data_IF_603153706012
#
_entry.id   IF_603153706012
#
_cell.length_a   1.000
_cell.length_b   1.000
_cell.length_c   1.000
_cell.angle_alpha   90.00
_cell.angle_beta   90.00
_cell.angle_gamma   90.00
#
_symmetry.space_group_name_H-M   'P 1'
#
loop_
_entity.id
_entity.type
_entity.pdbx_description
1 polymer ?
#
# COMPACT_ATOMS: atom_id res chain seq x y z
N UNK A 1 -6.47 16.21 -21.35
CA UNK A 1 -7.18 15.96 -20.40
C UNK A 1 -6.83 15.43 -19.22
N UNK A 2 -6.98 15.91 -17.71
CA UNK A 2 -6.17 15.87 -17.04
C UNK A 2 -6.45 14.08 -16.02
N UNK A 3 -6.30 13.17 -16.01
CA UNK A 3 -7.07 11.94 -15.31
C UNK A 3 -7.16 12.15 -14.07
N UNK A 4 -8.10 12.56 -13.05
CA UNK A 4 -8.17 12.22 -11.88
C UNK A 4 -7.59 10.57 -11.30
N UNK A 5 -6.56 11.56 -10.37
CA UNK A 5 -6.21 10.49 -9.59
C UNK A 5 -7.74 9.80 -8.59
N UNK A 6 -7.42 8.64 -7.88
CA UNK A 6 -8.69 7.84 -7.48
C UNK A 6 -8.16 7.15 -6.54
N UNK A 7 -8.84 7.71 -5.19
CA UNK A 7 -8.26 6.48 -4.23
C UNK A 7 -9.38 5.84 -4.04
N UNK A 8 -8.87 4.33 -3.67
CA UNK A 8 -9.01 2.93 -3.76
C UNK A 8 -9.02 2.41 -2.18
N UNK A 9 -9.97 2.26 -1.87
CA UNK A 9 -10.00 0.76 -0.33
C UNK A 9 -9.10 -0.30 -1.47
N UNK A 10 -8.26 -1.35 -0.38
CA UNK A 10 -7.68 -2.73 -0.80
C UNK A 10 -8.37 -3.06 0.02
N UNK A 11 -9.37 -4.17 -0.57
CA UNK A 11 -10.12 -4.85 0.11
C UNK A 11 -9.77 -6.58 -0.31
N UNK A 12 -9.25 -7.62 0.71
CA UNK A 12 -8.43 -8.51 0.60
C UNK A 12 -9.19 -9.49 1.53
N UNK A 13 -10.05 -10.67 1.22
CA UNK A 13 -10.83 -11.59 2.39
C UNK A 13 -10.15 -12.18 3.34
N UNK A 14 -10.17 -12.74 4.14
CA UNK A 14 -8.96 -13.15 5.41
C UNK A 14 -8.57 -14.19 5.25
N UNK A 15 -9.47 -15.53 4.02
CA UNK A 15 -8.79 -16.57 3.13
C UNK A 15 -8.64 -16.08 1.82
N UNK A 16 -7.78 -15.13 1.98
CA UNK A 16 -7.24 -14.75 0.60
C UNK A 16 -6.67 -15.60 0.09
N UNK A 17 -6.53 -16.22 -1.16
CA UNK A 17 -5.27 -17.38 -1.54
C UNK A 17 -3.85 -16.47 -1.65
N UNK A 18 -2.81 -17.62 -1.48
CA UNK A 18 -1.37 -17.51 -1.73
C UNK A 18 -1.13 -16.19 -3.27
N UNK A 19 -0.49 -14.95 -2.80
CA UNK A 19 -0.13 -14.35 -3.96
C UNK A 19 0.80 -15.32 -4.80
N UNK A 20 0.26 -15.00 -5.86
CA UNK A 20 1.55 -15.47 -7.09
C UNK A 20 2.45 -13.87 -7.18
N UNK A 21 3.24 -14.40 -6.84
CA UNK A 21 4.79 -13.37 -6.76
C UNK A 21 4.98 -12.75 -8.29
N UNK A 22 5.37 -13.76 -9.13
CA UNK A 22 6.18 -13.53 -10.42
C UNK A 22 4.97 -13.02 -11.32
N UNK A 23 3.96 -13.93 -11.49
CA UNK A 23 2.38 -12.93 -12.32
C UNK A 23 2.38 -11.31 -11.85
N UNK A 24 1.89 -11.40 -10.33
CA UNK A 24 2.17 -9.81 -9.96
C UNK A 24 3.21 -8.71 -10.00
N UNK A 25 4.57 -9.18 -9.64
CA UNK A 25 5.65 -8.29 -10.49
C UNK A 25 5.67 -8.25 -12.12
N UNK A 26 5.45 -9.24 -12.94
CA UNK A 26 5.00 -8.98 -13.97
C UNK A 26 4.03 -8.08 -14.61
N UNK A 27 2.65 -8.24 -13.84
CA UNK A 27 2.07 -7.29 -14.47
C UNK A 27 1.59 -6.10 -13.73
N UNK A 28 2.10 -5.88 -12.56
CA UNK A 28 2.64 -4.60 -11.80
C UNK A 28 3.51 -3.68 -12.57
N UNK A 29 4.75 -4.56 -12.65
CA UNK A 29 5.53 -3.78 -13.86
C UNK A 29 5.47 -3.05 -14.99
N UNK A 30 4.21 -4.20 -15.82
CA UNK A 30 3.26 -3.82 -17.19
C UNK A 30 2.85 -2.23 -16.53
N UNK A 31 1.78 -2.31 -15.50
CA UNK A 31 1.59 -1.45 -15.15
C UNK A 31 2.15 -0.14 -15.40
N UNK A 32 2.67 0.02 -14.49
CA UNK A 32 3.78 0.66 -14.22
C UNK A 32 4.34 1.58 -15.80
N UNK A 33 4.88 0.98 -16.78
CA UNK A 33 4.93 1.53 -17.64
C UNK A 33 3.95 2.49 -18.66
N UNK A 34 2.88 2.46 -17.79
CA UNK A 34 1.51 3.46 -18.69
C UNK A 34 0.54 4.37 -17.55
N UNK A 35 0.94 3.73 -16.13
CA UNK A 35 0.69 4.69 -14.90
C UNK A 35 1.41 4.67 -13.71
N UNK A 36 1.44 6.20 -13.23
CA UNK A 36 1.98 5.45 -12.15
C UNK A 36 0.87 5.29 -10.64
N UNK A 37 1.34 4.65 -9.53
CA UNK A 37 1.14 4.07 -8.63
C UNK A 37 1.11 4.47 -7.29
N UNK A 38 0.22 5.07 -6.38
CA UNK A 38 0.64 5.21 -4.62
C UNK A 38 -0.04 4.00 -3.95
N UNK A 39 0.53 3.54 -3.46
CA UNK A 39 -0.21 2.67 -2.13
C UNK A 39 -0.08 3.55 -0.59
N UNK A 40 -1.01 2.87 -0.13
CA UNK A 40 -0.81 3.32 1.39
C UNK A 40 -1.27 2.36 2.12
N UNK A 41 -0.16 2.24 3.41
CA UNK A 41 -1.14 1.17 4.31
C UNK A 41 -0.70 2.51 5.76
N UNK A 42 -2.38 2.70 6.37
CA UNK A 42 -2.63 3.21 7.40
C UNK A 42 -3.16 2.53 8.48
N UNK A 43 -2.26 2.48 9.30
CA UNK A 43 -2.47 1.63 10.61
C UNK A 43 -3.31 2.70 12.01
N UNK A 44 -4.69 1.92 12.54
CA UNK A 44 -5.04 3.16 13.50
C UNK A 44 -5.64 2.51 14.64
N UNK A 45 -5.11 2.30 15.81
CA UNK A 45 -5.54 1.80 17.30
C UNK A 45 -5.02 -0.05 16.92
N UNK A 46 -4.31 -0.62 16.28
CA UNK A 46 -4.30 -1.84 15.85
C UNK A 46 -5.05 -2.44 14.39
N UNK A 47 -5.56 -1.27 13.92
CA UNK A 47 -6.21 -1.71 13.03
C UNK A 47 -4.88 -1.58 11.55
N UNK A 48 -5.20 -1.94 10.79
CA UNK A 48 -4.36 -1.82 9.36
C UNK A 48 -5.45 -1.87 8.23
N UNK A 49 -5.28 -0.93 7.13
CA UNK A 49 -6.11 -0.55 6.15
C UNK A 49 -5.27 -0.37 4.92
N UNK A 50 -5.15 -0.73 3.49
CA UNK A 50 -4.46 -0.69 2.47
C UNK A 50 -5.43 -0.16 1.46
N UNK A 51 -4.57 0.71 1.04
CA UNK A 51 -5.65 1.96 0.07
C UNK A 51 -4.64 1.91 -1.12
N UNK A 52 -4.92 2.55 -2.55
CA UNK A 52 -4.38 2.64 -3.79
C UNK A 52 -4.86 4.00 -4.16
N UNK A 53 -3.73 4.43 -4.78
CA UNK A 53 -4.02 5.83 -6.06
C UNK A 53 -3.87 5.40 -6.97
N UNK A 54 -5.03 5.49 -8.38
CA UNK A 54 -4.21 5.26 -9.28
C UNK A 54 -5.28 6.50 -10.09
N UNK A 55 -4.24 6.53 -11.57
CA UNK A 55 -4.96 7.47 -12.64
C UNK A 55 -6.58 6.54 -13.22
N UNK A 56 -7.22 7.73 -13.04
CA UNK A 56 -8.81 6.95 -13.29
C UNK A 56 -9.38 7.49 -14.23
N UNK A 57 -10.19 7.30 -14.94
CA UNK A 57 -11.50 7.75 -15.89
C UNK A 57 -12.45 8.47 -14.93
N UNK A 58 -13.44 9.09 -15.61
CA UNK A 58 -14.72 9.95 -15.22
C UNK A 58 -15.71 8.58 -14.63
N UNK A 59 -15.66 8.02 -15.71
CA UNK A 59 -16.32 6.37 -15.90
C UNK A 59 -16.02 5.79 -14.44
N UNK A 60 -14.59 5.91 -13.59
CA UNK A 60 -14.36 4.94 -12.08
C UNK A 60 -15.31 5.55 -11.07
N UNK A 61 -15.40 6.42 -11.37
CA UNK A 61 -16.62 7.02 -10.22
C UNK A 61 -17.84 6.39 -10.25
N UNK A 62 -18.19 5.59 -11.19
CA UNK A 62 -19.57 5.17 -11.67
C UNK A 62 -19.35 3.53 -11.64
N UNK A 63 -18.27 3.01 -11.78
CA UNK A 63 -18.22 1.65 -11.75
C UNK A 63 -17.79 1.02 -13.47
N UNK A 64 -18.09 2.11 -14.50
CA UNK A 64 -18.47 2.13 -15.76
C UNK A 64 -17.38 2.84 -16.36
N UNK A 65 -16.26 2.04 -16.09
CA UNK A 65 -14.83 2.45 -16.84
C UNK A 65 -14.42 2.46 -18.73
N UNK A 66 -14.33 3.34 -19.15
CA UNK A 66 -13.80 3.05 -20.66
C UNK A 66 -12.91 2.25 -20.78
N UNK A 67 -12.88 1.35 -22.14
CA UNK A 67 -11.92 0.92 -22.24
C UNK A 67 -10.51 1.01 -21.93
N UNK A 68 -9.54 0.61 -22.20
CA UNK A 68 -8.02 0.93 -21.54
C UNK A 68 -8.21 1.74 -20.38
N UNK A 69 -9.32 2.05 -19.60
CA UNK A 69 -8.94 2.48 -17.82
C UNK A 69 -7.86 1.93 -17.31
N UNK A 70 -6.49 2.51 -17.04
CA UNK A 70 -5.31 2.18 -16.10
C UNK A 70 -5.54 1.49 -15.02
N UNK A 71 -7.02 2.28 -14.26
CA UNK A 71 -7.52 1.92 -12.62
C UNK A 71 -8.35 0.29 -12.96
N UNK A 72 -8.78 0.38 -14.06
CA UNK A 72 -9.36 -0.84 -14.75
C UNK A 72 -8.54 -2.17 -15.20
N UNK A 73 -7.95 -1.73 -15.61
CA UNK A 73 -6.55 -2.71 -15.76
C UNK A 73 -5.55 -3.01 -14.89
N UNK A 74 -5.44 -2.37 -13.43
CA UNK A 74 -4.78 -2.61 -12.44
C UNK A 74 -5.45 -3.53 -11.57
N UNK A 75 -6.98 -3.33 -11.16
CA UNK A 75 -8.31 -4.42 -10.85
C UNK A 75 -7.65 -5.84 -10.80
N UNK A 76 -7.61 -5.63 -12.68
CA UNK A 76 -7.82 -7.37 -13.17
C UNK A 76 -6.26 -7.80 -12.96
N UNK A 77 -5.41 -7.11 -13.01
CA UNK A 77 -4.28 -7.40 -12.21
C UNK A 77 -3.48 -7.78 -10.47
N UNK A 78 -4.61 -6.79 -10.30
CA UNK A 78 -5.03 -7.24 -8.08
C UNK A 78 -5.57 -8.73 -8.49
N UNK A 79 -6.49 -8.88 -9.28
CA UNK A 79 -7.72 -10.10 -9.24
C UNK A 79 -7.17 -11.01 -9.40
N UNK A 80 -6.27 -10.98 -10.56
CA UNK A 80 -5.34 -12.12 -10.92
C UNK A 80 -4.29 -12.52 -10.32
N UNK A 81 -3.68 -11.70 -9.48
CA UNK A 81 -2.52 -11.84 -8.89
C UNK A 81 -2.77 -13.05 -7.47
N UNK A 82 -3.75 -11.98 -6.71
CA UNK A 82 -4.45 -12.30 -5.68
C UNK A 82 -6.02 -12.64 -5.53
N UNK A 83 -6.27 -13.67 -5.45
CA UNK A 83 -7.54 -14.52 -5.62
C UNK A 83 -8.53 -13.62 -5.26
N UNK A 84 -10.12 -13.29 -5.15
CA UNK A 84 -10.41 -12.65 -4.09
C UNK A 84 -10.54 -10.97 -3.94
N UNK A 85 -9.40 -10.60 -4.42
CA UNK A 85 -9.21 -9.51 -3.69
C UNK A 85 -10.19 -8.43 -4.72
N UNK A 86 -10.49 -6.72 -4.36
CA UNK A 86 -10.79 -6.13 -5.00
C UNK A 86 -10.62 -4.76 -4.68
N UNK A 87 -10.78 -3.66 -5.06
CA UNK A 87 -10.46 -2.21 -4.99
C UNK A 87 -12.07 -1.94 -4.97
N UNK A 88 -12.61 -1.49 -3.25
CA UNK A 88 -13.59 -1.02 -3.52
C UNK A 88 -13.10 0.81 -3.71
N UNK A 89 -14.22 0.98 -3.80
CA UNK A 89 -14.26 3.05 -4.55
C UNK A 89 -14.20 3.20 -2.31
N UNK A 90 -13.62 4.30 -2.60
CA UNK A 90 -13.71 5.38 -1.50
C UNK A 90 -14.32 6.41 -1.81
N UNK A 91 -15.51 6.65 -0.58
CA UNK A 91 -17.01 7.05 -1.13
C UNK A 91 -16.30 8.82 -1.59
N UNK A 92 -17.12 9.76 -2.13
CA UNK A 92 -16.97 10.99 -1.96
C UNK A 92 -17.53 11.80 -1.05
N UNK A 93 -16.69 12.68 -0.24
CA UNK A 93 -15.47 13.42 -0.81
C UNK A 93 -14.32 11.92 -1.52
N UNK A 94 -13.89 12.34 -2.35
CA UNK A 94 -12.53 11.79 -1.98
C UNK A 94 -11.09 12.14 -1.51
N UNK A 95 -11.02 11.03 -0.50
CA UNK A 95 -9.68 11.10 0.38
C UNK A 95 -9.82 10.52 1.73
N UNK A 96 -9.01 10.83 2.86
CA UNK A 96 -8.50 10.20 3.70
C UNK A 96 -8.58 11.08 4.89
N UNK A 97 -9.31 10.80 6.33
CA UNK A 97 -9.45 12.03 6.59
C UNK A 97 -7.83 12.06 7.72
N UNK A 98 -7.63 13.46 7.68
CA UNK A 98 -6.22 13.98 8.05
C UNK A 98 -6.36 13.95 9.62
N UNK A 99 -4.69 12.90 9.61
CA UNK A 99 -4.52 13.20 11.22
C UNK A 99 -3.03 14.05 11.32
N UNK A 100 -2.91 13.93 13.17
CA UNK A 100 -1.61 14.48 13.12
C UNK A 100 -0.62 13.52 13.10
N UNK A 101 0.35 13.92 12.39
CA UNK A 101 1.69 13.05 12.36
C UNK A 101 2.81 13.90 13.03
N UNK A 102 3.74 13.54 13.77
CA UNK A 102 4.40 14.30 14.88
C UNK A 102 6.07 14.17 13.94
N UNK A 103 6.32 12.96 13.84
CA UNK A 103 7.25 12.56 13.20
C UNK A 103 7.66 11.36 12.20
N UNK A 104 7.93 12.06 10.82
CA UNK A 104 7.91 11.97 9.50
C UNK A 104 9.23 11.80 9.22
N UNK A 105 9.21 10.44 8.33
CA UNK A 105 10.75 10.38 7.73
C UNK A 105 10.52 10.01 6.14
N UNK A 106 10.75 10.52 5.02
CA UNK A 106 11.07 10.59 3.56
C UNK A 106 11.97 9.38 3.46
N UNK A 107 11.84 8.44 2.42
CA UNK A 107 12.33 7.13 2.61
C UNK A 107 12.55 6.83 0.98
N UNK A 108 14.18 6.36 0.68
CA UNK A 108 14.54 6.16 -0.33
C UNK A 108 14.97 4.40 -0.34
N UNK A 109 14.48 3.04 -1.66
CA UNK A 109 15.29 2.11 -1.50
C UNK A 109 16.63 2.27 -1.40
N UNK A 110 17.11 1.39 -0.54
CA UNK A 110 18.84 1.16 -0.44
C UNK A 110 18.68 -0.10 -1.00
N UNK A 111 19.81 -0.60 -1.59
CA UNK A 111 20.04 -2.27 -1.87
C UNK A 111 19.32 -3.36 -0.82
N UNK A 112 19.55 -3.35 0.46
CA UNK A 112 18.79 -4.23 1.05
C UNK A 112 17.30 -4.00 1.57
N UNK A 113 16.32 -2.54 1.17
CA UNK A 113 15.28 -2.72 1.31
C UNK A 113 14.72 -3.89 1.07
N UNK A 114 13.98 -3.88 2.58
CA UNK A 114 12.57 -4.91 2.77
C UNK A 114 11.39 -4.18 3.00
N UNK A 115 10.37 -4.35 2.64
CA UNK A 115 8.70 -4.39 3.66
C UNK A 115 9.37 -4.00 5.07
N UNK A 116 8.83 -3.16 5.93
CA UNK A 116 8.88 -3.44 6.82
C UNK A 116 7.06 -3.30 7.79
N UNK A 117 6.90 -3.78 8.97
CA UNK A 117 5.59 -3.68 9.78
C UNK A 117 5.35 -2.54 10.15
N UNK A 118 4.30 -1.80 10.48
CA UNK A 118 3.30 -1.24 11.11
C UNK A 118 2.92 -1.20 12.33
N UNK A 119 3.37 -2.15 13.10
CA UNK A 119 2.29 -2.87 14.07
C UNK A 119 2.98 -2.31 15.49
N UNK A 120 4.72 -1.67 14.82
CA UNK A 120 5.21 -0.81 16.08
C UNK A 120 4.73 0.47 16.72
N UNK A 121 3.63 0.70 16.04
CA UNK A 121 3.27 1.99 16.53
C UNK A 121 1.53 1.60 16.30
N UNK A 122 1.14 2.54 17.31
CA UNK A 122 -0.57 2.60 17.06
C UNK A 122 -1.09 3.03 16.11
N UNK A 123 -0.94 4.37 15.88
CA UNK A 123 -0.96 5.36 14.36
C UNK A 123 -0.07 5.37 13.54
N UNK A 124 0.02 4.70 12.54
CA UNK A 124 1.24 5.27 11.59
C UNK A 124 0.57 5.12 9.79
N UNK A 125 1.29 5.76 9.17
CA UNK A 125 0.77 5.98 7.88
C UNK A 125 1.91 5.72 6.85
N UNK A 126 2.05 4.57 6.14
CA UNK A 126 3.11 4.46 5.20
C UNK A 126 2.79 4.73 3.48
N UNK A 127 3.48 5.53 3.23
CA UNK A 127 2.98 5.58 1.67
C UNK A 127 4.10 5.93 0.76
N UNK A 128 3.48 4.89 -0.54
CA UNK A 128 4.85 4.15 -1.02
C UNK A 128 4.20 4.30 -2.82
N UNK A 129 4.86 5.25 -3.34
CA UNK A 129 5.07 5.53 -4.47
C UNK A 129 5.95 5.17 -5.83
N UNK A 130 4.85 4.74 -7.11
CA UNK A 130 5.90 3.78 -7.85
C UNK A 130 5.56 4.62 -9.00
N UNK A 131 6.91 4.42 -9.92
CA UNK A 131 6.97 5.46 -11.23
C UNK A 131 7.71 4.48 -12.21
N UNK A 132 7.78 5.05 -13.05
CA UNK A 132 8.81 4.59 -14.34
C UNK A 132 8.45 3.57 -15.03
N UNK A 133 8.52 3.54 -16.60
CA UNK A 133 8.36 2.83 -17.92
C UNK A 133 9.77 2.09 -18.19
N UNK A 134 10.80 2.69 -18.40
CA UNK A 134 12.12 1.71 -18.58
C UNK A 134 12.53 1.32 -17.28
N UNK A 135 12.74 2.20 -16.27
CA UNK A 135 13.31 1.73 -14.65
C UNK A 135 12.10 2.14 -13.78
N UNK A 136 11.92 1.02 -13.06
CA UNK A 136 10.84 1.06 -11.61
C UNK A 136 11.42 2.26 -10.71
N UNK A 137 10.84 3.73 -10.61
CA UNK A 137 11.18 4.04 -9.31
C UNK A 137 10.77 4.49 -8.05
N UNK A 138 11.03 4.24 -6.72
CA UNK A 138 10.42 4.41 -5.73
C UNK A 138 10.69 5.38 -4.52
N UNK A 139 9.65 5.51 -4.24
CA UNK A 139 9.74 6.97 -2.82
C UNK A 139 8.73 6.37 -2.04
N UNK A 140 9.20 6.44 -0.71
CA UNK A 140 8.34 6.12 0.64
C UNK A 140 8.13 7.37 1.20
N UNK A 141 7.10 7.49 2.17
CA UNK A 141 6.89 8.30 3.86
C UNK A 141 6.04 7.43 4.49
N UNK A 142 7.24 7.67 5.61
CA UNK A 142 6.69 6.94 6.73
C UNK A 142 6.08 7.89 7.85
N UNK A 143 4.95 8.44 8.39
CA UNK A 143 4.49 9.30 9.09
C UNK A 143 4.40 8.18 10.43
N UNK A 144 4.27 8.86 11.55
CA UNK A 144 4.05 8.22 12.69
C UNK A 144 3.44 9.09 13.66
N UNK A 145 2.70 8.74 14.73
CA UNK A 145 3.00 9.43 16.42
C UNK A 145 3.96 9.38 17.14
N UNK A 146 3.98 10.37 17.82
CA UNK A 146 5.24 10.60 18.92
C UNK A 146 5.64 9.25 19.64
N UNK A 147 4.78 8.56 20.02
CA UNK A 147 4.82 7.70 20.68
C UNK A 147 5.57 6.53 19.92
N UNK A 148 6.35 5.73 20.35
CA UNK A 148 7.13 4.37 19.59
C UNK A 148 8.44 4.19 18.95
N UNK A 149 9.61 3.73 18.52
CA UNK A 149 10.26 3.85 17.91
C UNK A 149 10.80 4.71 17.24
N UNK A 150 11.80 4.69 17.23
CA UNK A 150 12.23 6.11 15.87
C UNK A 150 12.05 5.48 14.49
N UNK A 151 10.94 6.24 14.07
CA UNK A 151 11.07 5.98 12.30
C UNK A 151 11.99 5.70 11.58
N UNK A 152 12.96 6.79 11.43
CA UNK A 152 14.50 7.18 10.67
C UNK A 152 15.25 5.24 10.91
N UNK A 153 15.02 5.10 12.67
CA UNK A 153 16.30 3.86 12.68
C UNK A 153 15.15 2.67 12.30
N UNK A 154 14.01 2.34 12.44
CA UNK A 154 12.91 1.68 12.04
C UNK A 154 13.43 1.27 10.20
N UNK A 155 13.36 2.20 9.75
CA UNK A 155 13.23 1.83 8.37
C UNK A 155 15.12 1.46 7.64
N UNK A 156 15.90 2.36 8.43
CA UNK A 156 16.95 2.15 8.29
C UNK A 156 17.28 0.65 8.63
N UNK A 157 16.72 0.03 9.65
CA UNK A 157 17.20 -1.41 9.79
C UNK A 157 16.37 -2.14 8.44
N UNK A 158 15.68 -1.52 7.99
CA UNK A 158 15.07 -2.74 7.23
C UNK A 158 15.19 -1.91 5.48
N UNK A 159 16.72 -1.61 5.53
CA UNK A 159 17.50 -1.26 4.64
C UNK A 159 16.89 -0.03 3.40
N UNK A 160 16.39 0.42 4.41
CA UNK A 160 16.05 1.84 3.68
C UNK A 160 16.53 3.05 3.84
N UNK A 161 17.01 4.39 2.65
CA UNK A 161 17.50 5.39 3.01
C UNK A 161 17.08 6.82 3.25
N UNK A 162 17.15 6.63 4.70
CA UNK A 162 16.29 8.06 5.12
C UNK A 162 16.66 9.53 4.55
N UNK A 163 16.21 10.19 3.64
CA UNK A 163 16.15 11.43 3.68
C UNK A 163 16.63 12.98 4.52
N UNK A 164 17.83 13.22 4.08
CA UNK A 164 17.74 14.75 5.06
C UNK A 164 17.13 15.93 4.50
N UNK A 165 16.41 16.37 5.79
CA UNK A 165 15.34 17.47 5.48
C UNK A 165 13.84 16.58 5.23
N UNK A 166 13.79 15.06 5.95
CA UNK A 166 12.16 15.64 5.91
C UNK A 166 11.56 15.80 6.78
N UNK A 167 11.94 16.24 7.64
CA UNK A 167 11.23 17.07 9.17
C UNK A 167 10.54 18.51 8.14
N UNK A 168 11.04 19.01 7.07
CA UNK A 168 10.50 20.41 6.30
C UNK A 168 9.25 20.44 5.50
N UNK A 169 9.26 19.27 4.67
CA UNK A 169 8.33 18.94 4.08
C UNK A 169 7.75 17.85 3.95
N UNK A 170 7.63 16.87 4.72
CA UNK A 170 7.46 15.28 5.80
C UNK A 170 5.85 15.66 6.24
N UNK A 171 5.53 16.24 6.83
CA UNK A 171 4.38 16.44 7.79
C UNK A 171 3.19 17.40 6.49
N UNK A 172 3.46 18.23 5.68
CA UNK A 172 2.67 18.26 4.31
C UNK A 172 2.51 17.35 3.71
N UNK A 173 3.27 16.53 3.29
CA UNK A 173 3.20 15.03 2.45
C UNK A 173 1.95 14.49 3.30
N UNK A 174 2.53 14.20 4.90
CA UNK A 174 1.81 12.78 5.12
C UNK A 174 0.07 13.25 5.71
N UNK A 175 -0.23 14.88 5.48
CA UNK A 175 -1.36 15.11 5.70
C UNK A 175 -2.16 15.49 4.46
N UNK A 176 -1.85 14.79 3.04
CA UNK A 176 -2.61 14.96 2.20
C UNK A 176 -3.35 13.85 2.44
N UNK A 177 -4.62 14.00 2.15
CA UNK A 177 -6.31 13.19 1.73
C UNK A 177 -6.11 12.52 0.98
N UNK A 178 -5.36 12.46 -0.10
CA UNK A 178 -4.94 11.92 -1.55
C UNK A 178 -3.50 11.17 -1.78
N UNK A 179 -3.21 10.29 -1.26
CA UNK A 179 -1.40 10.08 -1.96
C UNK A 179 -1.54 10.62 -3.51
N UNK A 180 -0.96 11.31 -3.72
CA UNK A 180 -0.62 11.45 -5.71
C UNK A 180 0.97 10.87 -5.29
N UNK A 181 1.34 9.62 -6.52
CA UNK A 181 2.43 9.65 -7.02
C UNK A 181 3.55 10.70 -7.79
N UNK A 182 4.30 10.99 -6.84
CA UNK A 182 5.18 12.00 -7.14
C UNK A 182 6.63 11.23 -8.19
N UNK A 183 6.68 11.30 -9.30
CA UNK A 183 7.67 11.02 -10.19
C UNK A 183 8.94 11.30 -9.55
N UNK A 184 9.32 12.98 -8.72
CA UNK A 184 10.65 13.53 -8.19
C UNK A 184 10.83 12.51 -7.13
N UNK A 185 10.17 12.32 -6.34
CA UNK A 185 10.25 11.53 -5.18
C UNK A 185 10.50 10.16 -5.11
N UNK A 186 11.80 9.46 -5.81
CA UNK A 186 12.01 8.29 -6.06
C UNK A 186 13.29 7.99 -6.39
N UNK A 187 13.83 6.87 -6.15
CA UNK A 187 15.44 6.35 -6.54
C UNK A 187 15.27 5.05 -7.28
N UNK A 188 16.15 4.34 -7.92
CA UNK A 188 15.99 3.22 -8.66
C UNK A 188 15.58 1.97 -7.70
N UNK A 189 14.40 1.34 -7.96
CA UNK A 189 14.33 -0.04 -7.04
C UNK A 189 15.30 -0.95 -7.72
N UNK A 190 16.13 -1.49 -6.72
CA UNK A 190 17.38 -2.70 -7.00
C UNK A 190 16.63 -3.53 -7.00
N UNK A 191 15.76 -4.24 -6.76
CA UNK A 191 15.02 -5.65 -6.96
C UNK A 191 13.95 -6.26 -7.91
N UNK A 192 13.35 -7.48 -7.80
CA UNK A 192 12.08 -7.37 -7.73
C UNK A 192 10.87 -6.36 -7.27
N UNK A 193 9.85 -6.27 -8.29
CA UNK A 193 8.70 -5.22 -7.93
C UNK A 193 8.44 -5.45 -6.42
N UNK A 194 8.73 -4.90 -5.54
CA UNK A 194 8.02 -5.52 -4.19
C UNK A 194 6.60 -5.77 -3.70
N UNK A 195 6.21 -6.20 -3.08
CA UNK A 195 5.39 -6.40 -2.04
C UNK A 195 4.33 -5.38 -1.64
N UNK A 196 4.95 -4.03 -1.48
CA UNK A 196 4.83 -2.85 -1.02
C UNK A 196 3.48 -2.38 -1.69
N UNK A 197 2.85 -2.90 -2.78
CA UNK A 197 1.74 -2.39 -2.80
C UNK A 197 0.24 -3.66 -2.57
N UNK A 198 0.90 -4.61 -1.68
CA UNK A 198 -0.36 -5.65 -1.21
C UNK A 198 -0.12 -5.22 0.41
N UNK A 199 -1.29 -5.43 0.92
CA UNK A 199 -1.70 -5.33 2.13
C UNK A 199 -1.11 -6.45 3.18
N UNK A 200 -0.39 -6.10 4.06
CA UNK A 200 0.45 -7.03 5.00
C UNK A 200 -1.08 -8.21 5.21
N UNK A 201 -0.88 -9.25 4.28
CA UNK A 201 -2.10 -10.38 4.82
C UNK A 201 -1.37 -10.36 5.88
N UNK A 202 -1.58 -10.19 6.94
CA UNK A 202 -0.48 -11.07 8.46
C UNK A 202 -1.01 -12.46 8.07
N UNK A 203 0.23 -12.88 7.90
CA UNK A 203 0.92 -14.46 8.16
C UNK A 203 2.01 -14.47 8.86
N UNK A 204 0.99 -14.48 10.38
CA UNK A 204 1.94 -15.10 11.29
C UNK A 204 2.62 -16.27 10.98
N UNK A 205 4.03 -16.17 11.57
CA UNK A 205 5.38 -16.89 11.22
C UNK A 205 4.60 -18.11 12.10
N UNK A 206 4.15 -19.04 11.43
CA UNK A 206 4.20 -20.36 12.16
C UNK A 206 2.64 -21.07 11.39
N UNK A 207 2.44 -21.33 10.94
CA UNK A 207 1.69 -22.93 10.21
C UNK A 207 2.13 -23.67 9.41
N UNK A 208 3.28 -23.85 8.93
CA UNK A 208 3.35 -25.37 8.21
C UNK A 208 3.37 -26.61 9.04
N UNK A 209 2.77 -27.15 8.94
CA UNK A 209 2.83 -28.91 9.59
C UNK A 209 2.53 -28.83 11.13
N UNK A 210 1.44 -28.61 11.74
CA UNK A 210 1.20 -29.90 12.88
C UNK A 210 -0.64 -29.78 12.67
N UNK A 211 -1.36 -30.73 12.30
CA UNK A 211 -1.23 -32.30 12.96
C UNK A 211 -2.22 -32.13 13.81
N UNK A 212 -3.43 -32.71 13.32
CA UNK A 212 -4.60 -33.03 14.50
C UNK A 212 -5.60 -32.84 15.33
N UNK A 213 -6.74 -32.46 15.51
CA UNK A 213 -7.67 -33.02 16.51
C UNK A 213 -8.75 -32.00 16.88
N UNK A 214 -9.94 -32.29 16.72
CA UNK A 214 -10.93 -31.77 17.72
C UNK A 214 -11.84 -30.29 17.35
N UNK A 215 -12.52 -29.64 16.94
CA UNK A 215 -13.59 -29.77 17.59
C UNK A 215 -14.78 -29.40 17.21
N UNK A 216 -15.77 -29.96 16.11
CA UNK A 216 -17.11 -29.95 16.00
C UNK A 216 -17.86 -29.06 16.93
N UNK A 217 -19.01 -28.12 16.70
CA UNK A 217 -20.51 -28.41 17.26
C UNK A 217 -20.51 -26.97 18.28
N UNK A 218 -20.83 -26.12 18.15
CA UNK A 218 -22.53 -25.78 18.15
C UNK A 218 -22.91 -24.02 18.59
N UNK A 219 -24.33 -23.82 18.47
CA UNK A 219 -24.20 -22.23 18.63
C UNK A 219 -24.92 -21.89 19.72
N UNK A 220 -24.65 -20.90 19.99
CA UNK A 220 -25.66 -20.31 21.25
C UNK A 220 -25.96 -18.76 20.95
N UNK A 221 -27.63 -18.84 20.97
CA UNK A 221 -28.79 -17.53 21.34
C UNK A 221 -27.87 -16.73 22.42
N UNK A 222 -28.42 -15.59 22.01
CA UNK A 222 -28.24 -14.40 23.23
C UNK A 222 -29.63 -13.82 23.25
N UNK A 223 -30.35 -14.11 24.33
CA UNK A 223 -30.88 -12.92 25.02
C UNK A 223 -30.47 -11.42 25.03
#
# INVERSE_FOLDING_TARGET
MIHPWILWRLEVPAEACVLDRDAWQAAVRLHLRYSAVAAMTLRVRGREQAYVTLEGCEGCLRQACRPGCRSALFRRVLTRSLPGSDLGLVAAPQGLATRPTERVVVLWPGRTARPFELTRWDEARLIVSWTGSRQVRVGALLAVEDDGPDPAEVARAAGWLVLPGSGLFGPRLARQPKPTPRRWLGARWPGAVPLLLTPWVGGQPGSALAGDADLAASPQVWE
#
